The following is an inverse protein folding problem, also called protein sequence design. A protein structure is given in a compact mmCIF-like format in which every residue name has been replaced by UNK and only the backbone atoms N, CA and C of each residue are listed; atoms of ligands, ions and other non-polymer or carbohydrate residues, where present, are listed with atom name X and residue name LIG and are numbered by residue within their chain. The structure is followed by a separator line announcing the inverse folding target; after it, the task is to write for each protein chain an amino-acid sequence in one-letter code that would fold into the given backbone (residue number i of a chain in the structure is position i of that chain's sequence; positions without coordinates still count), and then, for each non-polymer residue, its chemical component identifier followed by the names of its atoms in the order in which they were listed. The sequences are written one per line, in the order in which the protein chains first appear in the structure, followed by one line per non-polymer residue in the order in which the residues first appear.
data_IF_574088317967
#
_entry.id   IF_574088317967
#
_cell.length_a   1.000
_cell.length_b   1.000
_cell.length_c   1.000
_cell.angle_alpha   90.00
_cell.angle_beta   90.00
_cell.angle_gamma   90.00
#
_symmetry.space_group_name_H-M   'P 1'
#
loop_
_entity.id
_entity.type
_entity.pdbx_description
1 polymer ?
#
# COMPACT_ATOMS: atom_id res chain seq x y z
N UNK A 1 -12.96 52.65 48.05
CA UNK A 1 -12.26 51.12 48.05
C UNK A 1 -12.56 50.22 47.45
N UNK A 2 -11.57 49.75 46.90
CA UNK A 2 -10.94 48.44 45.71
C UNK A 2 -12.51 47.43 45.21
N UNK A 3 -12.69 47.90 44.29
CA UNK A 3 -13.25 46.57 43.26
C UNK A 3 -13.07 46.00 42.59
N UNK A 4 -12.75 44.64 43.19
CA UNK A 4 -11.78 43.20 42.12
C UNK A 4 -12.60 42.80 41.09
N UNK A 5 -12.20 43.46 40.27
CA UNK A 5 -12.34 43.25 38.37
C UNK A 5 -12.51 41.72 38.04
N UNK A 6 -12.92 40.78 37.94
CA UNK A 6 -12.46 39.20 38.06
C UNK A 6 -11.86 38.94 36.48
N UNK A 7 -10.71 38.50 35.94
CA UNK A 7 -10.04 38.65 34.91
C UNK A 7 -11.12 37.32 34.06
N UNK A 8 -11.38 37.49 32.55
CA UNK A 8 -11.88 36.83 32.14
C UNK A 8 -10.90 35.85 31.77
N UNK A 9 -9.86 34.91 31.36
CA UNK A 9 -9.24 34.09 30.61
C UNK A 9 -10.31 33.70 29.72
N UNK A 10 -10.03 34.26 28.10
CA UNK A 10 -10.62 34.09 27.55
C UNK A 10 -9.64 32.77 26.63
N UNK A 11 -9.87 31.41 26.84
CA UNK A 11 -8.90 30.03 26.89
C UNK A 11 -9.18 30.06 25.26
N UNK A 12 -8.41 30.12 24.40
CA UNK A 12 -8.56 30.16 22.75
C UNK A 12 -8.39 29.19 22.40
N UNK A 13 -9.39 28.03 22.48
CA UNK A 13 -9.28 26.72 21.86
C UNK A 13 -8.76 26.65 20.57
N UNK A 14 -7.29 26.31 20.62
CA UNK A 14 -7.09 25.59 19.19
C UNK A 14 -7.44 24.67 18.93
N UNK A 15 -8.43 24.90 18.47
CA UNK A 15 -8.93 23.16 17.05
C UNK A 15 -7.56 22.90 16.54
N UNK A 16 -7.16 21.89 17.29
CA UNK A 16 -6.33 21.10 16.62
C UNK A 16 -7.19 20.22 14.86
N UNK A 17 -6.15 20.98 14.06
CA UNK A 17 -6.60 20.64 12.66
C UNK A 17 -6.18 18.94 12.58
N UNK A 18 -7.63 18.26 12.48
CA UNK A 18 -7.46 16.95 12.41
C UNK A 18 -6.62 16.03 11.60
N UNK A 19 -5.45 15.25 12.39
CA UNK A 19 -5.02 14.40 11.30
C UNK A 19 -5.61 13.77 10.09
N UNK A 20 -6.04 14.09 8.97
CA UNK A 20 -6.19 13.67 7.78
C UNK A 20 -5.06 12.27 7.37
N UNK A 21 -5.31 11.11 7.29
CA UNK A 21 -4.13 10.11 7.45
C UNK A 21 -3.61 11.10 6.56
N UNK A 22 -1.98 11.04 6.43
CA UNK A 22 -1.25 11.46 5.96
C UNK A 22 -1.11 10.53 4.57
N UNK A 23 -0.93 9.47 4.13
CA UNK A 23 -1.25 8.31 3.64
C UNK A 23 -2.35 7.88 3.18
N UNK A 24 -2.62 7.80 1.66
CA UNK A 24 -4.15 7.29 1.46
C UNK A 24 -3.89 6.09 0.55
N UNK A 25 -4.07 5.08 0.00
CA UNK A 25 -4.10 3.55 -0.44
C UNK A 25 -5.61 3.17 -1.21
N UNK A 26 -5.50 3.09 -2.46
CA UNK A 26 -6.27 2.95 -3.66
C UNK A 26 -6.30 1.72 -3.93
N UNK A 27 -7.28 0.63 -3.89
CA UNK A 27 -7.06 -0.76 -4.24
C UNK A 27 -7.15 -1.19 -6.13
N UNK A 28 -6.35 -1.40 -6.30
CA UNK A 28 -5.97 -1.54 -7.93
C UNK A 28 -6.29 -2.81 -8.58
N UNK A 29 -5.92 -3.82 -7.68
CA UNK A 29 -6.52 -5.05 -8.03
C UNK A 29 -6.70 -5.86 -6.67
N UNK A 30 -7.53 -6.89 -7.30
CA UNK A 30 -7.63 -8.09 -6.06
C UNK A 30 -7.54 -9.54 -6.60
N UNK A 31 -6.64 -10.38 -6.43
CA UNK A 31 -6.44 -11.50 -6.92
C UNK A 31 -6.97 -12.86 -6.14
N UNK A 32 -7.57 -13.45 -6.28
CA UNK A 32 -8.61 -14.33 -4.98
C UNK A 32 -7.10 -15.41 -5.22
N UNK A 33 -7.65 -16.65 -4.39
CA UNK A 33 -6.40 -17.83 -4.36
C UNK A 33 -7.83 -18.58 -4.19
N UNK A 34 -7.78 -20.39 -5.07
CA UNK A 34 -8.43 -20.75 -5.48
C UNK A 34 -7.94 -22.17 -4.15
N UNK A 35 -9.48 -22.41 -3.78
CA UNK A 35 -9.66 -23.17 -3.00
C UNK A 35 -9.36 -23.25 -1.35
N UNK A 36 -9.43 -21.58 -1.21
CA UNK A 36 -8.96 -20.90 0.54
C UNK A 36 -9.96 -19.38 0.60
N UNK A 37 -10.03 -18.94 1.62
CA UNK A 37 -10.56 -17.54 1.85
C UNK A 37 -9.23 -16.19 1.58
N UNK A 38 -8.35 -16.93 1.03
CA UNK A 38 -7.35 -15.98 0.64
C UNK A 38 -7.12 -15.06 -0.31
N UNK A 39 -7.10 -13.68 -0.10
CA UNK A 39 -6.96 -13.18 -1.47
C UNK A 39 -5.15 -12.62 -1.36
N UNK A 40 -4.88 -11.59 -2.20
CA UNK A 40 -4.09 -10.95 -2.75
C UNK A 40 -4.41 -9.50 -3.40
N UNK A 41 -4.48 -8.15 -2.66
CA UNK A 41 -4.61 -6.74 -2.93
C UNK A 41 -3.34 -6.26 -3.14
N UNK A 42 -2.95 -5.44 -4.69
CA UNK A 42 -2.05 -4.91 -4.90
C UNK A 42 -3.32 -3.67 -4.95
N UNK A 43 -2.74 -2.53 -4.35
CA UNK A 43 -3.02 -1.04 -4.21
C UNK A 43 -1.78 0.01 -4.70
N UNK A 44 -1.99 1.18 -4.75
CA UNK A 44 -1.03 2.14 -4.85
C UNK A 44 -1.66 3.31 -3.48
N UNK A 45 -0.17 3.18 -2.88
CA UNK A 45 -0.10 4.00 -1.81
C UNK A 45 0.56 5.90 -2.03
N UNK A 46 -0.16 6.82 -1.60
CA UNK A 46 -0.04 8.13 -2.05
C UNK A 46 0.21 8.73 -0.56
N UNK A 47 1.28 9.61 -0.22
CA UNK A 47 1.71 9.99 0.94
C UNK A 47 1.84 11.45 0.80
N UNK A 48 1.88 11.58 -0.07
CA UNK A 48 1.52 13.37 -0.64
C UNK A 48 2.28 13.68 -1.90
N UNK A 49 2.86 15.05 -1.61
CA UNK A 49 3.45 15.62 -2.99
C UNK A 49 4.86 15.84 -3.22
N UNK A 50 5.11 15.30 -1.50
CA UNK A 50 7.42 15.00 -1.58
C UNK A 50 7.35 13.74 -1.76
N UNK A 51 6.50 12.73 -1.61
CA UNK A 51 6.43 10.94 -2.08
C UNK A 51 6.37 10.94 -3.28
N UNK A 52 7.15 9.84 -3.76
CA UNK A 52 6.51 8.96 -5.06
C UNK A 52 5.27 8.04 -4.56
N UNK A 53 4.63 7.87 -5.40
CA UNK A 53 3.80 6.31 -5.24
C UNK A 53 4.40 5.27 -5.00
N UNK A 54 3.97 4.36 -3.81
CA UNK A 54 4.28 2.89 -3.62
C UNK A 54 3.03 1.99 -4.01
N UNK A 55 3.63 1.14 -4.77
CA UNK A 55 2.69 -0.11 -5.18
C UNK A 55 2.76 -1.03 -4.54
N UNK A 56 1.71 -1.72 -3.99
CA UNK A 56 1.80 -2.43 -2.38
C UNK A 56 1.26 -3.70 -2.90
N UNK A 57 1.63 -5.24 -2.11
CA UNK A 57 0.47 -5.94 -2.49
C UNK A 57 0.61 -6.69 -0.84
N UNK A 58 -0.66 -7.03 -0.57
CA UNK A 58 -1.08 -7.32 0.35
C UNK A 58 -2.06 -8.37 0.43
N UNK A 59 -1.30 -9.83 1.09
CA UNK A 59 -2.22 -10.81 1.99
C UNK A 59 -2.79 -11.15 2.93
N UNK A 60 -4.52 -11.27 2.23
CA UNK A 60 -5.45 -11.16 3.44
C UNK A 60 -6.18 -12.48 3.58
N UNK A 61 -7.30 -12.40 4.39
CA UNK A 61 -8.42 -13.82 4.16
C UNK A 61 -9.45 -13.06 4.49
N UNK A 62 -10.90 -14.03 4.25
CA UNK A 62 -11.74 -13.00 3.53
C UNK A 62 -12.89 -13.11 5.27
N UNK A 63 -11.94 -14.26 5.81
CA UNK A 63 -12.47 -14.55 7.74
C UNK A 63 -12.34 -13.32 8.29
N UNK A 64 -11.06 -12.66 7.85
CA UNK A 64 -10.42 -11.49 8.97
C UNK A 64 -10.43 -9.77 8.59
N UNK A 65 -10.42 -8.77 9.14
CA UNK A 65 -10.56 -7.60 8.77
C UNK A 65 -9.87 -6.88 7.56
N UNK A 66 -9.91 -6.22 6.59
CA UNK A 66 -8.60 -5.76 5.92
C UNK A 66 -7.38 -4.81 6.97
N UNK A 67 -7.60 -4.92 7.52
CA UNK A 67 -6.64 -4.14 8.90
C UNK A 67 -5.47 -4.99 8.97
N UNK A 68 -5.86 -7.01 8.81
CA UNK A 68 -5.21 -7.84 9.41
C UNK A 68 -4.70 -8.60 8.53
N UNK A 69 -4.70 -7.72 7.19
CA UNK A 69 -3.81 -8.05 5.65
C UNK A 69 -2.53 -7.31 5.84
N UNK A 70 -1.67 -8.56 5.41
CA UNK A 70 -0.08 -8.65 5.48
C UNK A 70 0.40 -8.03 4.48
N UNK A 71 1.40 -6.70 4.36
CA UNK A 71 1.89 -6.47 3.59
C UNK A 71 3.03 -6.59 3.06
N UNK A 72 3.15 -8.01 2.01
CA UNK A 72 4.13 -8.37 1.29
C UNK A 72 5.27 -8.37 0.49
N UNK A 73 4.60 -6.69 0.00
CA UNK A 73 5.75 -6.25 -1.38
C UNK A 73 5.40 -4.44 -1.52
N UNK A 74 6.43 -3.95 -1.44
CA UNK A 74 6.07 -2.77 -1.74
C UNK A 74 7.53 -2.10 -2.72
N UNK A 75 7.19 -1.36 -3.19
CA UNK A 75 8.54 -0.54 -4.39
C UNK A 75 7.45 0.34 -4.86
N UNK A 76 8.38 0.91 -6.06
CA UNK A 76 8.27 2.88 -5.93
C UNK A 76 8.51 2.54 -7.34
N UNK A 77 8.90 3.46 -8.20
CA UNK A 77 8.74 3.61 -9.98
C UNK A 77 10.74 4.36 -9.80
N UNK A 78 11.62 4.55 -8.62
CA UNK A 78 12.72 4.68 -8.60
C UNK A 78 13.04 5.70 -9.17
N UNK A 79 12.21 7.05 -8.78
CA UNK A 79 12.51 7.89 -9.47
C UNK A 79 11.99 8.01 -10.74
N UNK A 80 11.25 7.14 -11.42
CA UNK A 80 10.74 7.26 -12.71
C UNK A 80 11.47 6.32 -13.59
N UNK A 81 11.97 5.99 -13.14
CA UNK A 81 12.94 4.68 -13.68
C UNK A 81 11.94 3.27 -14.68
N UNK A 82 11.11 3.19 -13.90
CA UNK A 82 9.57 2.09 -14.66
C UNK A 82 8.50 3.33 -14.80
N UNK A 83 7.88 3.03 -15.95
CA UNK A 83 6.35 3.76 -16.50
C UNK A 83 5.62 3.17 -14.86
N UNK A 84 4.69 4.54 -15.11
CA UNK A 84 3.93 4.12 -14.18
C UNK A 84 2.75 4.30 -14.58
N UNK A 85 1.64 3.02 -14.39
CA UNK A 85 -0.09 3.22 -14.77
C UNK A 85 -0.35 4.10 -13.97
N UNK A 86 -2.09 4.23 -14.50
CA UNK A 86 -3.02 4.60 -14.17
C UNK A 86 -2.95 5.09 -12.51
N UNK A 87 -2.86 6.04 -11.77
CA UNK A 87 -2.65 6.52 -9.96
C UNK A 87 -1.34 6.00 -9.61
N UNK A 88 0.15 6.15 -10.54
CA UNK A 88 0.82 5.82 -10.05
C UNK A 88 1.68 4.77 -9.79
N UNK A 89 0.70 3.66 -9.85
CA UNK A 89 1.37 2.33 -9.59
C UNK A 89 2.84 1.87 -10.78
N UNK A 90 3.61 1.46 -10.27
CA UNK A 90 4.84 0.43 -10.96
C UNK A 90 3.81 -0.96 -11.77
N UNK A 91 4.11 -1.05 -12.90
CA UNK A 91 3.66 -2.10 -13.73
C UNK A 91 4.22 -3.72 -12.45
N UNK A 92 2.86 -4.44 -11.99
CA UNK A 92 2.95 -5.43 -11.19
C UNK A 92 1.89 -6.73 -11.83
N UNK A 93 2.20 -7.78 -11.93
CA UNK A 93 1.10 -9.42 -12.00
C UNK A 93 0.75 -9.98 -11.06
N UNK A 94 0.67 -9.78 -10.59
CA UNK A 94 -0.13 -10.61 -9.12
C UNK A 94 -1.31 -11.99 -9.30
N UNK A 95 -0.22 -13.23 -9.33
CA UNK A 95 -1.58 -14.15 -9.51
C UNK A 95 -1.39 -15.33 -8.72
N UNK A 96 -2.51 -15.95 -8.22
CA UNK A 96 -1.78 -17.10 -7.73
C UNK A 96 -1.99 -18.47 -8.54
N UNK A 97 -1.01 -19.04 -8.42
CA UNK A 97 -0.59 -19.80 -9.53
C UNK A 97 -0.85 -21.25 -9.24
N UNK A 98 -0.90 -21.47 -7.68
CA UNK A 98 -1.53 -22.34 -7.25
C UNK A 98 -2.38 -22.49 -5.82
N UNK A 99 -2.93 -23.71 -5.42
CA UNK A 99 -3.88 -22.95 -3.80
C UNK A 99 -2.60 -22.83 -2.89
N UNK A 100 -2.72 -21.53 -2.31
CA UNK A 100 -1.38 -21.01 -1.48
C UNK A 100 -0.47 -21.06 -1.83
N UNK A 101 0.27 -20.37 -3.37
CA UNK A 101 1.30 -20.22 -3.90
C UNK A 101 1.09 -18.86 -4.87
N UNK A 102 1.16 -17.79 -4.62
CA UNK A 102 1.18 -16.04 -4.87
C UNK A 102 2.69 -16.22 -5.86
N UNK A 103 2.53 -15.91 -7.07
CA UNK A 103 3.33 -15.09 -7.71
C UNK A 103 3.74 -13.65 -8.09
N UNK A 104 4.29 -12.95 -8.12
CA UNK A 104 4.63 -11.75 -7.67
C UNK A 104 5.88 -11.00 -8.85
N UNK A 105 4.86 -11.06 -9.81
CA UNK A 105 6.06 -10.56 -11.14
C UNK A 105 5.90 -8.67 -11.24
N UNK A 106 6.85 -7.88 -11.15
CA UNK A 106 7.36 -6.52 -11.34
C UNK A 106 8.27 -6.19 -12.35
N UNK A 107 8.17 -4.88 -12.29
CA UNK A 107 9.38 -4.28 -13.26
C UNK A 107 10.87 -4.50 -12.85
N UNK A 108 11.44 -4.67 -13.17
CA UNK A 108 12.89 -4.95 -12.84
C UNK A 108 13.69 -3.41 -12.51
N UNK A 109 13.21 -2.36 -12.77
CA UNK A 109 13.77 -0.96 -12.50
C UNK A 109 13.44 -0.59 -11.65
N UNK A 110 12.28 -0.80 -11.06
CA UNK A 110 11.74 -0.26 -9.73
C UNK A 110 12.69 -0.97 -8.81
N UNK A 111 12.19 0.38 -7.69
CA UNK A 111 12.91 0.23 -6.67
C UNK A 111 12.19 -0.53 -5.33
N UNK A 112 12.80 -1.56 -4.95
CA UNK A 112 11.96 -2.74 -3.86
C UNK A 112 12.37 -2.39 -2.58
N UNK A 113 11.26 -1.97 -1.49
CA UNK A 113 11.57 -2.02 -0.25
C UNK A 113 11.20 -2.98 0.88
N UNK A 114 10.19 -3.64 -0.05
CA UNK A 114 9.82 -5.28 0.84
C UNK A 114 9.51 -6.09 0.03
N UNK A 115 10.11 -7.29 0.49
CA UNK A 115 9.73 -8.43 -0.02
C UNK A 115 9.37 -9.84 1.01
N UNK A 116 8.42 -10.47 1.35
CA UNK A 116 8.15 -11.04 2.38
C UNK A 116 7.63 -12.29 1.74
N UNK A 117 8.21 -13.62 2.09
CA UNK A 117 8.34 -15.15 1.11
C UNK A 117 7.00 -16.01 1.33
N UNK A 118 6.65 -15.76 2.89
CA UNK A 118 5.25 -15.95 3.59
C UNK A 118 4.14 -14.97 4.25
N UNK A 119 3.18 -14.83 4.31
CA UNK A 119 2.07 -14.74 5.04
C UNK A 119 0.83 -15.23 4.63
N UNK A 120 -0.05 -15.10 6.15
CA UNK A 120 -1.19 -15.74 6.12
C UNK A 120 -1.40 -17.07 5.49
N UNK A 121 -0.16 -17.91 5.26
CA UNK A 121 0.02 -19.16 5.06
C UNK A 121 -0.16 -19.52 3.75
N UNK A 122 -0.11 -18.66 3.11
CA UNK A 122 0.37 -18.72 1.65
C UNK A 122 2.05 -18.57 1.14
N UNK A 123 2.67 -18.54 0.21
CA UNK A 123 4.23 -19.12 0.00
C UNK A 123 4.08 -17.70 -1.33
N UNK A 124 4.91 -17.04 -1.35
CA UNK A 124 5.37 -15.80 -2.26
C UNK A 124 6.62 -15.83 -3.35
N UNK A 125 6.40 -15.83 -4.59
CA UNK A 125 7.69 -16.03 -5.33
C UNK A 125 7.53 -14.87 -5.86
N UNK A 126 8.61 -14.00 -5.97
CA UNK A 126 9.03 -12.83 -6.51
C UNK A 126 10.01 -12.90 -7.97
N UNK A 127 9.65 -12.39 -9.11
CA UNK A 127 10.40 -12.17 -10.01
C UNK A 127 9.80 -10.81 -10.73
N UNK A 128 11.63 -10.26 -10.79
CA UNK A 128 11.77 -9.08 -11.64
C UNK A 128 11.73 -9.46 -12.92
N UNK A 129 10.96 -8.92 -13.64
CA UNK A 129 10.46 -8.57 -15.41
C UNK A 129 10.78 -7.50 -16.31
N UNK A 130 11.06 -7.21 -17.38
CA UNK A 130 10.69 -6.00 -18.33
C UNK A 130 9.55 -6.15 -19.12
N UNK A 131 8.53 -5.58 -18.54
CA UNK A 131 7.22 -6.01 -19.02
C UNK A 131 7.14 -5.02 -20.48
N UNK A 132 8.08 -4.72 -20.88
CA UNK A 132 8.25 -3.39 -22.18
C UNK A 132 9.10 -4.16 -23.38
N UNK A 133 9.72 -4.77 -22.58
CA UNK A 133 10.14 -5.68 -23.79
C UNK A 133 9.29 -6.81 -24.76
N UNK A 134 8.72 -6.33 -26.06
CA UNK A 134 7.84 -6.61 -26.45
C UNK A 134 8.83 -7.70 -27.69
N UNK A 135 8.88 -9.05 -27.72
CA UNK A 135 9.83 -9.81 -28.83
C UNK A 135 9.36 -9.73 -29.65
#
# INVERSE_FOLDING_TARGET
MKMARPWCFAILSLAGCGAEPLCSSDVTHVARDIGSDRYAVTATRNCGATTDYATIVRIGRASEPQSAASEVFVADSNHGATAEGSGGAIWVKVVWTAPGQLSVAYDSRARVFKHVFDAKGASVRYKASDPYLRL
#
